data_IF_633325322785
#
_entry.id   IF_633325322785
#
_cell.length_a   1.000
_cell.length_b   1.000
_cell.length_c   1.000
_cell.angle_alpha   90.00
_cell.angle_beta   90.00
_cell.angle_gamma   90.00
#
_symmetry.space_group_name_H-M   'P 1'
#
loop_
_entity.id
_entity.type
_entity.pdbx_description
1 polymer ?
#
# COMPACT_ATOMS: atom_id res chain seq x y z
N UNK A 1 10.13 -1.64 43.85
CA UNK A 1 9.81 -2.60 42.68
C UNK A 1 10.99 -3.43 42.35
N UNK A 2 10.24 -4.96 42.24
CA UNK A 2 11.51 -6.14 41.73
C UNK A 2 11.75 -6.19 40.89
N UNK A 3 13.03 -5.45 40.22
CA UNK A 3 13.93 -5.22 39.12
C UNK A 3 13.96 -6.78 38.45
N UNK A 4 13.27 -7.32 37.80
CA UNK A 4 13.61 -8.30 37.38
C UNK A 4 14.95 -8.51 36.38
N UNK A 5 16.65 -9.09 37.11
CA UNK A 5 17.47 -8.61 37.08
C UNK A 5 17.87 -9.91 35.45
N UNK A 6 18.46 -9.79 34.66
CA UNK A 6 18.36 -10.61 33.61
C UNK A 6 19.71 -11.40 33.45
N UNK A 7 20.10 -12.37 34.29
CA UNK A 7 21.29 -12.79 34.05
C UNK A 7 22.01 -12.97 32.83
N UNK A 8 23.52 -13.12 32.81
CA UNK A 8 24.28 -13.28 31.52
C UNK A 8 23.75 -14.87 30.79
N UNK A 9 22.77 -15.91 31.48
CA UNK A 9 22.70 -16.55 30.75
C UNK A 9 21.06 -16.50 29.97
N UNK A 10 20.07 -15.99 30.63
CA UNK A 10 19.41 -15.85 29.96
C UNK A 10 19.40 -14.07 28.87
N UNK A 11 20.39 -13.77 28.99
CA UNK A 11 20.69 -12.84 28.07
C UNK A 11 21.09 -13.83 26.62
N UNK A 12 21.99 -14.61 27.03
CA UNK A 12 22.37 -15.29 25.70
C UNK A 12 21.62 -16.23 25.00
N UNK A 13 20.10 -16.39 26.38
CA UNK A 13 19.37 -17.39 25.58
C UNK A 13 18.53 -16.37 24.08
N UNK A 14 18.47 -14.96 24.87
CA UNK A 14 17.76 -13.50 23.98
C UNK A 14 18.44 -13.08 22.62
N UNK A 15 19.62 -13.93 22.97
CA UNK A 15 20.67 -13.34 21.64
C UNK A 15 20.22 -14.37 20.58
N UNK A 16 20.47 -15.84 21.05
CA UNK A 16 20.35 -17.02 20.49
C UNK A 16 19.09 -17.24 19.68
N UNK A 17 18.10 -16.97 20.55
CA UNK A 17 16.59 -16.39 19.71
C UNK A 17 16.42 -15.60 18.76
N UNK A 18 17.09 -14.66 18.86
CA UNK A 18 16.96 -13.37 17.98
C UNK A 18 17.93 -13.85 16.74
N UNK A 19 18.90 -13.96 16.92
CA UNK A 19 19.63 -14.30 15.71
C UNK A 19 19.30 -15.58 15.05
N UNK A 20 18.88 -16.79 15.59
CA UNK A 20 18.07 -17.76 15.06
C UNK A 20 16.47 -17.13 14.16
N UNK A 21 15.67 -16.39 14.77
CA UNK A 21 14.44 -15.72 13.99
C UNK A 21 14.72 -15.08 12.92
N UNK A 22 16.30 -13.99 13.13
CA UNK A 22 16.72 -13.38 11.67
C UNK A 22 17.06 -14.29 10.53
N UNK A 23 17.38 -15.83 11.08
CA UNK A 23 18.01 -16.49 9.86
C UNK A 23 16.83 -16.82 9.57
N UNK A 24 15.82 -17.35 10.30
CA UNK A 24 14.16 -18.31 9.60
C UNK A 24 13.48 -16.94 9.08
N UNK A 25 13.96 -15.98 9.19
CA UNK A 25 12.97 -14.92 8.89
C UNK A 25 13.85 -14.04 7.45
N UNK A 26 15.38 -14.41 7.26
CA UNK A 26 15.91 -13.54 6.64
C UNK A 26 15.86 -12.20 6.48
N UNK A 27 15.40 -11.58 7.91
CA UNK A 27 15.23 -10.23 8.34
C UNK A 27 15.95 -9.70 9.38
N UNK A 28 16.41 -8.30 9.37
CA UNK A 28 16.71 -8.00 10.80
C UNK A 28 15.57 -7.70 12.19
N UNK A 29 15.90 -8.37 12.77
CA UNK A 29 15.18 -7.90 13.90
C UNK A 29 16.02 -7.45 15.60
N UNK A 30 15.48 -7.01 16.17
CA UNK A 30 16.38 -5.95 16.81
C UNK A 30 15.96 -6.70 18.44
N UNK A 31 17.49 -7.03 18.90
CA UNK A 31 17.17 -8.05 20.55
C UNK A 31 16.09 -7.19 21.36
N UNK A 32 16.16 -5.75 21.49
CA UNK A 32 15.63 -5.10 22.38
C UNK A 32 13.79 -4.94 22.09
N UNK A 33 13.47 -5.47 21.04
CA UNK A 33 12.49 -5.96 20.55
C UNK A 33 11.57 -7.36 20.76
N UNK A 34 12.40 -8.20 20.33
CA UNK A 34 12.24 -10.07 21.55
C UNK A 34 12.81 -9.60 22.49
N UNK A 35 13.31 -8.48 23.24
CA UNK A 35 13.35 -8.87 24.98
C UNK A 35 12.22 -8.61 25.81
N UNK A 36 11.19 -7.53 24.49
CA UNK A 36 10.22 -6.59 25.01
C UNK A 36 9.19 -8.02 25.20
N UNK A 37 8.96 -9.00 24.15
CA UNK A 37 8.28 -10.13 24.19
C UNK A 37 8.77 -10.97 24.79
N UNK A 38 9.79 -11.70 25.04
CA UNK A 38 9.91 -12.20 26.25
C UNK A 38 9.71 -11.59 27.53
N UNK A 39 9.94 -10.37 27.95
CA UNK A 39 9.30 -9.95 29.36
C UNK A 39 7.65 -10.23 29.26
N UNK A 40 7.21 -10.22 28.53
CA UNK A 40 5.72 -10.24 28.62
C UNK A 40 5.03 -11.30 28.58
N UNK A 41 5.77 -12.34 27.95
CA UNK A 41 5.50 -13.76 27.55
C UNK A 41 6.29 -14.71 28.43
N UNK A 42 7.49 -14.25 28.80
CA UNK A 42 8.18 -15.30 29.57
C UNK A 42 9.16 -15.75 28.70
N UNK A 43 10.06 -16.12 29.48
CA UNK A 43 11.56 -16.46 28.44
C UNK A 43 11.09 -18.29 27.46
N UNK A 44 10.68 -18.91 29.20
CA UNK A 44 10.27 -20.59 28.28
C UNK A 44 8.91 -20.76 27.48
N UNK A 45 8.35 -19.59 27.60
CA UNK A 45 6.90 -19.88 26.48
C UNK A 45 6.91 -18.83 25.15
N UNK A 46 8.31 -18.23 24.97
CA UNK A 46 8.33 -17.60 24.25
C UNK A 46 9.63 -18.59 23.25
N UNK A 47 8.91 -19.09 21.81
CA UNK A 47 9.76 -19.76 20.67
C UNK A 47 9.82 -19.00 19.41
N UNK A 48 10.87 -19.27 18.57
CA UNK A 48 11.36 -19.11 17.39
C UNK A 48 10.28 -18.52 16.67
N UNK A 49 8.90 -19.70 16.29
CA UNK A 49 7.85 -20.11 16.14
C UNK A 49 6.86 -19.15 16.18
N UNK A 50 6.50 -18.83 17.43
CA UNK A 50 5.72 -17.77 18.08
C UNK A 50 6.36 -16.33 17.34
N UNK A 51 7.40 -15.80 18.16
CA UNK A 51 7.90 -15.02 17.38
C UNK A 51 8.04 -14.67 15.69
N UNK A 52 8.20 -15.61 15.32
CA UNK A 52 7.80 -15.62 13.69
C UNK A 52 6.98 -15.46 13.03
N UNK A 53 5.68 -16.04 14.06
CA UNK A 53 4.82 -15.28 13.23
C UNK A 53 3.97 -14.17 13.78
N UNK A 54 4.59 -13.23 14.64
CA UNK A 54 4.56 -12.14 15.42
C UNK A 54 5.32 -11.05 13.81
N UNK A 55 6.47 -11.44 14.43
CA UNK A 55 7.06 -10.77 13.21
C UNK A 55 6.83 -11.05 11.74
N UNK A 56 5.81 -11.97 11.42
CA UNK A 56 5.01 -11.99 10.16
C UNK A 56 5.06 -10.84 9.17
N UNK A 57 5.82 -10.66 8.34
CA UNK A 57 5.89 -9.27 7.53
C UNK A 57 3.88 -9.51 6.73
N UNK A 58 3.64 -8.31 7.18
CA UNK A 58 2.04 -7.68 7.16
C UNK A 58 2.60 -6.65 6.19
N UNK A 59 2.05 -6.81 4.68
CA UNK A 59 2.18 -5.96 4.26
C UNK A 59 1.12 -4.37 4.55
N UNK A 60 1.79 -3.40 4.66
CA UNK A 60 0.79 -2.15 4.54
C UNK A 60 0.91 -1.25 3.73
N UNK A 61 0.32 -1.63 2.81
CA UNK A 61 -0.12 -0.42 1.43
C UNK A 61 -1.11 -0.56 1.35
N UNK A 62 -1.89 0.95 0.64
CA UNK A 62 -3.08 0.96 0.32
C UNK A 62 -2.99 1.04 -1.34
N UNK A 63 -3.89 0.93 -1.91
CA UNK A 63 -4.15 1.01 -3.46
C UNK A 63 -5.22 2.03 -3.64
N UNK A 64 -5.08 2.87 -4.78
CA UNK A 64 -5.78 4.03 -4.95
C UNK A 64 -6.03 3.69 -6.68
N UNK A 65 -7.02 3.93 -7.19
CA UNK A 65 -7.03 4.04 -8.64
C UNK A 65 -7.97 5.10 -9.10
N UNK A 66 -7.72 5.46 -10.34
CA UNK A 66 -8.54 6.84 -11.16
C UNK A 66 -8.22 6.11 -12.69
N UNK A 67 -9.50 5.29 -12.97
CA UNK A 67 -9.73 5.10 -14.30
C UNK A 67 -10.80 5.87 -14.78
N UNK A 68 -10.67 5.84 -16.64
CA UNK A 68 -11.50 6.33 -17.44
C UNK A 68 -12.36 4.97 -17.99
N UNK A 69 -13.71 5.57 -18.53
CA UNK A 69 -14.53 4.67 -19.58
C UNK A 69 -15.43 5.22 -19.67
N UNK A 70 -15.24 5.44 -21.56
CA UNK A 70 -16.83 6.53 -21.93
C UNK A 70 -16.13 7.52 -21.82
N UNK A 71 -15.09 8.08 -21.06
CA UNK A 71 -15.25 9.86 -20.81
C UNK A 71 -15.64 9.77 -19.21
N UNK A 72 -15.83 9.05 -18.77
CA UNK A 72 -16.31 9.20 -17.41
C UNK A 72 -15.18 8.41 -16.57
N UNK A 73 -15.21 9.30 -15.24
CA UNK A 73 -13.94 9.18 -14.20
C UNK A 73 -14.58 7.99 -13.37
N UNK A 74 -13.73 6.76 -13.05
CA UNK A 74 -13.99 5.90 -11.48
C UNK A 74 -12.67 5.99 -10.96
N UNK A 75 -13.20 6.09 -9.37
CA UNK A 75 -12.61 6.63 -8.57
C UNK A 75 -12.59 5.20 -7.84
N UNK A 76 -11.52 4.19 -7.11
CA UNK A 76 -11.34 3.42 -6.24
C UNK A 76 -10.38 3.36 -5.40
N UNK A 77 -10.63 3.10 -4.12
CA UNK A 77 -9.53 3.16 -3.14
C UNK A 77 -9.59 1.39 -1.79
N UNK A 78 -8.65 0.78 -2.13
CA UNK A 78 -8.60 -0.17 -0.93
C UNK A 78 -7.60 0.54 0.26
N UNK A 79 -8.57 0.56 1.44
CA UNK A 79 -7.84 1.22 2.70
C UNK A 79 -6.98 0.59 3.66
N UNK A 80 -7.50 -0.95 3.64
CA UNK A 80 -6.68 -1.30 4.95
C UNK A 80 -6.41 -3.29 4.25
N UNK A 81 -6.62 -3.61 3.46
CA UNK A 81 -5.88 -4.64 3.06
C UNK A 81 -5.24 -5.46 2.19
N UNK A 82 -4.11 -4.82 1.78
CA UNK A 82 -3.21 -4.90 1.19
C UNK A 82 -3.31 -5.98 0.07
N UNK A 83 -4.13 -5.06 -0.95
CA UNK A 83 -5.03 -6.38 -2.05
C UNK A 83 -3.97 -7.07 -2.63
N UNK A 84 -4.43 -7.98 -3.23
CA UNK A 84 -3.71 -8.85 -4.05
C UNK A 84 -3.93 -8.19 -5.34
N UNK A 85 -2.12 -8.06 -6.31
CA UNK A 85 -2.79 -8.01 -7.39
C UNK A 85 -3.46 -7.94 -8.44
N UNK A 86 -3.81 -9.85 -8.37
CA UNK A 86 -5.12 -10.05 -9.10
C UNK A 86 -6.20 -9.76 -8.82
N UNK A 87 -6.29 -9.33 -7.75
CA UNK A 87 -7.69 -8.78 -7.15
C UNK A 87 -8.01 -7.36 -8.05
N UNK A 88 -6.72 -6.50 -7.70
CA UNK A 88 -6.86 -5.51 -8.20
C UNK A 88 -7.21 -5.43 -10.35
N UNK A 89 -6.04 -6.12 -10.40
CA UNK A 89 -5.95 -6.39 -11.95
C UNK A 89 -7.51 -6.72 -12.78
N UNK A 90 -8.38 -8.13 -12.08
CA UNK A 90 -9.58 -8.06 -12.37
C UNK A 90 -10.58 -7.26 -11.83
N UNK A 91 -10.63 -6.09 -10.96
CA UNK A 91 -11.49 -5.07 -10.86
C UNK A 91 -11.34 -4.13 -12.27
N UNK A 92 -9.96 -3.76 -12.47
CA UNK A 92 -10.16 -2.68 -13.70
C UNK A 92 -10.30 -3.36 -14.75
N UNK A 93 -10.31 -4.57 -15.36
CA UNK A 93 -10.95 -5.31 -16.49
C UNK A 93 -12.87 -5.14 -16.30
N UNK A 94 -12.97 -5.07 -14.68
CA UNK A 94 -14.80 -5.54 -14.29
C UNK A 94 -15.19 -4.13 -15.07
N UNK A 95 -14.69 -3.44 -14.25
CA UNK A 95 -14.96 -1.91 -14.74
C UNK A 95 -14.56 -1.32 -15.90
N UNK A 96 -14.32 -1.84 -16.85
CA UNK A 96 -13.70 -1.60 -18.18
C UNK A 96 -13.23 -0.71 -18.35
N UNK A 97 -12.22 -0.22 -17.31
CA UNK A 97 -11.19 0.79 -17.57
C UNK A 97 -10.05 0.55 -18.38
N UNK A 98 -10.31 1.31 -19.42
CA UNK A 98 -9.21 1.13 -20.70
C UNK A 98 -7.99 1.98 -20.82
N UNK A 99 -8.07 3.00 -19.57
CA UNK A 99 -7.29 3.69 -19.15
C UNK A 99 -7.23 4.24 -17.61
N UNK A 100 -5.94 3.95 -17.25
CA UNK A 100 -6.04 4.30 -15.33
C UNK A 100 -4.52 4.76 -15.23
N UNK A 101 -4.79 5.58 -13.81
CA UNK A 101 -3.39 5.66 -13.30
C UNK A 101 -3.86 4.71 -11.44
N UNK A 102 -2.96 4.03 -11.42
CA UNK A 102 -2.58 2.94 -10.41
C UNK A 102 -1.83 3.64 -9.12
N UNK A 103 -1.91 4.30 -7.92
CA UNK A 103 -1.09 5.28 -7.05
C UNK A 103 -0.87 3.92 -5.74
N UNK A 104 0.22 2.91 -5.64
CA UNK A 104 0.38 2.32 -4.56
C UNK A 104 1.13 3.43 -3.51
N UNK A 105 0.27 3.49 -1.93
CA UNK A 105 0.96 4.21 -1.19
C UNK A 105 1.11 3.36 0.16
N UNK A 106 2.24 3.64 0.91
CA UNK A 106 2.80 3.47 2.72
C UNK A 106 3.75 3.64 2.66
N UNK A 107 4.39 3.45 3.57
CA UNK A 107 6.01 3.82 4.17
C UNK A 107 6.70 2.76 3.80
N UNK A 108 7.80 3.72 3.68
CA UNK A 108 8.94 3.12 3.67
C UNK A 108 8.76 0.94 4.19
N UNK A 109 9.24 -0.02 3.64
CA UNK A 109 9.14 -1.70 3.57
C UNK A 109 7.70 -2.16 3.41
N UNK A 110 6.83 -1.64 3.41
CA UNK A 110 5.54 -1.79 3.02
C UNK A 110 5.18 -2.69 2.42
N UNK A 111 5.81 -2.68 1.13
CA UNK A 111 5.43 -4.02 0.38
C UNK A 111 5.12 -3.09 -1.03
N UNK A 112 5.18 -1.80 -1.31
CA UNK A 112 4.14 -1.06 -2.46
C UNK A 112 5.15 -1.41 -3.53
N UNK A 113 6.14 -1.60 -3.23
CA UNK A 113 7.15 -1.43 -4.79
C UNK A 113 6.86 -3.43 -5.32
N UNK A 114 6.69 -4.20 -4.44
CA UNK A 114 6.77 -5.29 -4.56
C UNK A 114 5.16 -5.76 -5.00
N UNK A 115 4.32 -5.09 -4.68
CA UNK A 115 2.70 -5.48 -5.50
C UNK A 115 2.52 -5.08 -6.62
N UNK A 116 3.31 -3.46 -6.63
CA UNK A 116 3.39 -2.53 -7.97
C UNK A 116 4.01 -3.82 -8.94
N UNK A 117 4.73 -4.16 -9.10
CA UNK A 117 5.83 -5.03 -9.96
C UNK A 117 4.78 -6.43 -10.05
N UNK A 118 3.85 -6.83 -9.18
CA UNK A 118 2.93 -7.98 -9.24
C UNK A 118 1.80 -7.45 -10.00
N UNK A 119 1.38 -6.36 -9.93
CA UNK A 119 0.12 -6.12 -10.69
C UNK A 119 0.82 -5.69 -12.08
N UNK A 120 2.18 -5.01 -12.31
CA UNK A 120 2.31 -4.90 -13.79
C UNK A 120 2.26 -5.74 -14.47
N UNK A 121 2.86 -6.58 -13.33
CA UNK A 121 2.93 -8.54 -14.43
C UNK A 121 1.79 -8.39 -14.98
N UNK A 122 0.92 -8.81 -14.03
CA UNK A 122 -0.58 -8.97 -14.06
C UNK A 122 -1.56 -8.35 -15.32
N UNK A 123 -0.99 -7.40 -15.25
CA UNK A 123 -1.86 -6.38 -15.92
C UNK A 123 -1.58 -6.52 -17.48
N UNK A 124 0.00 -6.70 -17.67
CA UNK A 124 0.91 -6.84 -19.16
C UNK A 124 0.52 -8.57 -19.54
N UNK A 125 0.19 -9.21 -18.42
CA UNK A 125 -0.04 -10.89 -18.88
C UNK A 125 -1.69 -11.02 -19.47
N UNK A 126 -2.23 -9.67 -19.01
CA UNK A 126 -3.93 -9.69 -19.70
C UNK A 126 -3.98 -8.31 -21.31
N UNK A 127 -2.24 -8.24 -21.39
CA UNK A 127 -2.56 -7.26 -22.69
C UNK A 127 -2.81 -5.36 -22.38
N UNK A 128 -2.33 -5.44 -21.03
CA UNK A 128 -2.50 -4.01 -20.68
C UNK A 128 -1.48 -3.50 -21.08
N UNK A 129 -1.47 -1.91 -21.88
CA UNK A 129 0.27 -1.17 -21.95
C UNK A 129 0.10 -0.51 -20.61
N UNK A 130 0.69 -0.73 -19.65
CA UNK A 130 1.32 0.07 -18.72
C UNK A 130 2.19 0.31 -17.97
N UNK A 131 2.78 1.57 -17.71
CA UNK A 131 3.98 2.38 -17.41
C UNK A 131 4.22 1.91 -15.95
N UNK A 132 5.23 2.11 -15.58
CA UNK A 132 5.73 1.82 -14.07
C UNK A 132 7.07 3.26 -13.72
N UNK A 133 6.09 4.06 -12.99
CA UNK A 133 6.67 4.85 -11.93
C UNK A 133 6.51 4.53 -10.76
N UNK A 134 8.21 4.67 -10.34
CA UNK A 134 8.94 3.41 -8.99
C UNK A 134 9.48 4.93 -7.85
N UNK A 135 9.20 5.55 -6.78
CA UNK A 135 9.39 6.00 -5.72
C UNK A 135 9.33 7.75 -6.26
N UNK A 136 8.36 8.30 -6.43
CA UNK A 136 7.95 9.48 -7.00
C UNK A 136 7.93 10.27 -5.96
N UNK A 137 9.55 10.84 -5.43
CA UNK A 137 9.29 11.98 -4.49
C UNK A 137 9.10 13.31 -4.94
N UNK A 138 9.55 13.19 -6.33
CA UNK A 138 9.34 14.74 -6.96
C UNK A 138 7.94 15.43 -7.38
N UNK A 139 7.79 17.00 -7.78
CA UNK A 139 6.92 17.40 -8.30
C UNK A 139 6.83 16.69 -10.01
N UNK A 140 8.56 16.68 -10.35
CA UNK A 140 8.26 16.66 -12.17
C UNK A 140 7.96 15.54 -12.43
N UNK A 141 7.99 14.02 -11.96
CA UNK A 141 8.04 13.05 -11.92
C UNK A 141 6.36 12.37 -11.70
N UNK A 142 5.91 13.29 -10.85
CA UNK A 142 4.21 12.96 -10.44
C UNK A 142 3.27 14.17 -11.67
N UNK A 143 3.83 14.68 -12.10
CA UNK A 143 3.57 15.65 -13.56
C UNK A 143 3.75 14.59 -14.81
N UNK A 144 4.80 14.15 -15.15
CA UNK A 144 4.89 13.20 -16.06
C UNK A 144 4.21 12.00 -15.98
N UNK A 145 3.84 11.26 -15.09
CA UNK A 145 3.25 10.12 -14.74
C UNK A 145 1.54 10.67 -15.34
N UNK A 146 1.15 11.67 -14.66
CA UNK A 146 -0.53 12.78 -14.97
C UNK A 146 -0.17 12.56 -16.72
N UNK A 147 0.45 13.26 -17.27
CA UNK A 147 0.98 13.73 -18.60
C UNK A 147 0.83 12.20 -19.13
N UNK A 148 1.41 11.04 -19.09
CA UNK A 148 1.20 9.75 -19.41
C UNK A 148 -0.28 9.28 -19.49
N UNK A 149 -0.78 9.26 -18.24
CA UNK A 149 -1.97 9.28 -18.33
C UNK A 149 -3.60 9.82 -19.10
N UNK A 150 -2.98 11.14 -19.20
CA UNK A 150 -3.86 12.32 -19.99
C UNK A 150 -3.82 11.88 -21.49
N UNK A 151 -2.26 11.10 -21.62
CA UNK A 151 -3.02 11.07 -23.23
C UNK A 151 -3.09 9.58 -23.29
N UNK A 152 -3.83 8.69 -22.49
CA UNK A 152 -4.59 8.03 -22.97
C UNK A 152 -4.29 6.45 -23.01
N UNK A 153 -3.00 6.53 -21.60
CA UNK A 153 -2.15 5.41 -20.92
C UNK A 153 -2.43 5.06 -20.03
N UNK A 154 -1.86 3.65 -19.40
CA UNK A 154 -2.28 3.17 -18.25
C UNK A 154 -0.73 3.45 -17.31
N UNK A 155 -1.03 3.68 -16.02
CA UNK A 155 0.34 3.80 -15.46
C UNK A 155 0.02 3.49 -13.74
N UNK A 156 1.50 2.94 -13.32
CA UNK A 156 1.07 2.56 -12.43
C UNK A 156 2.46 3.14 -11.25
N UNK A 157 1.97 4.32 -9.94
CA UNK A 157 2.52 5.10 -9.73
C UNK A 157 2.86 4.52 -8.06
N UNK A 158 4.51 4.77 -7.57
CA UNK A 158 3.96 4.35 -6.15
C UNK A 158 4.90 5.21 -5.32
N UNK A 159 3.82 5.67 -3.80
CA UNK A 159 4.30 7.08 -3.52
C UNK A 159 4.46 6.67 -1.93
N UNK A 160 5.75 7.61 -1.38
CA UNK A 160 5.50 7.75 0.23
C UNK A 160 4.75 8.14 0.57
N UNK A 161 3.31 7.56 1.41
CA UNK A 161 3.05 8.14 2.03
C UNK A 161 2.33 7.35 3.30
N UNK A 162 1.87 7.90 4.19
CA UNK A 162 1.26 7.14 5.76
C UNK A 162 0.45 6.68 5.77
N UNK A 163 -0.79 7.34 5.02
CA UNK A 163 -2.31 7.30 4.31
C UNK A 163 -2.87 7.59 3.36
N UNK A 164 -4.09 7.44 3.16
CA UNK A 164 -4.57 7.62 2.12
C UNK A 164 -4.76 9.19 1.86
N UNK A 165 -4.50 9.85 2.74
CA UNK A 165 -5.05 11.36 2.52
C UNK A 165 -3.36 12.38 1.91
N UNK A 166 -2.59 12.18 2.18
CA UNK A 166 -1.43 12.60 1.46
C UNK A 166 -0.57 12.09 0.61
N UNK A 167 -0.87 10.65 -0.13
CA UNK A 167 -1.18 9.91 -1.00
C UNK A 167 -1.98 11.01 -1.69
N UNK A 168 -3.32 11.14 -1.86
CA UNK A 168 -4.14 12.02 -3.30
C UNK A 168 -3.53 13.39 -2.85
N UNK A 169 -3.07 13.71 -2.12
CA UNK A 169 -2.70 15.19 -1.93
C UNK A 169 -1.57 15.58 -3.10
N UNK A 170 -0.38 14.54 -2.46
CA UNK A 170 0.51 14.27 -3.86
C UNK A 170 0.41 14.06 -5.29
N UNK A 171 -0.56 12.80 -5.47
CA UNK A 171 -1.12 12.46 -6.93
C UNK A 171 -1.54 14.09 -7.09
N UNK A 172 -2.23 14.40 -6.92
CA UNK A 172 -3.68 15.46 -7.04
C UNK A 172 -3.25 16.75 -7.24
N UNK A 173 -2.34 17.31 -6.83
CA UNK A 173 -1.52 18.63 -6.43
C UNK A 173 -1.31 19.18 -7.77
N UNK A 174 -1.14 18.27 -8.35
CA UNK A 174 -0.41 18.98 -9.80
C UNK A 174 -1.79 19.09 -10.48
N UNK A 175 -3.21 18.47 -10.61
CA UNK A 175 -4.05 18.51 -11.19
C UNK A 175 -4.92 19.62 -11.16
N UNK A 176 -4.97 20.08 -10.20
CA UNK A 176 -5.57 21.65 -9.68
C UNK A 176 -4.87 22.69 -10.91
N UNK A 177 -4.16 22.45 -11.78
CA UNK A 177 -4.49 23.39 -12.91
C UNK A 177 -5.84 22.81 -13.92
N UNK A 178 -5.95 21.81 -14.13
CA UNK A 178 -7.50 21.49 -14.73
C UNK A 178 -8.47 21.38 -13.30
N UNK A 179 -9.54 22.37 -14.14
CA UNK A 179 -10.62 22.82 -12.58
C UNK A 179 -11.03 20.77 -12.32
N UNK A 180 -11.08 21.13 -10.69
CA UNK A 180 -11.43 20.04 -9.72
C UNK A 180 -12.53 20.45 -9.51
N UNK A 181 -13.94 20.31 -10.19
CA UNK A 181 -15.71 20.58 -9.63
C UNK A 181 -15.23 20.09 -8.28
N UNK A 182 -14.87 21.05 -7.11
CA UNK A 182 -15.50 20.59 -5.67
C UNK A 182 -15.29 19.38 -4.80
N UNK A 183 -14.64 18.88 -4.43
CA UNK A 183 -14.51 17.85 -3.29
C UNK A 183 -16.22 17.66 -2.53
N UNK A 184 -16.63 17.08 -3.42
CA UNK A 184 -17.85 16.41 -3.02
C UNK A 184 -17.43 15.09 -1.95
N UNK A 185 -17.81 15.08 -0.78
CA UNK A 185 -17.73 13.66 -0.07
C UNK A 185 -18.67 12.67 -0.77
N UNK A 186 -17.66 11.52 -0.54
CA UNK A 186 -18.35 10.34 -1.55
C UNK A 186 -20.07 9.75 -1.03
N UNK A 187 -20.68 10.56 0.32
CA UNK A 187 -21.79 10.41 0.56
C UNK A 187 -22.74 11.49 0.27
N UNK A 188 -21.96 12.78 -0.49
CA UNK A 188 -22.60 14.13 -1.20
C UNK A 188 -22.92 13.27 -2.93
N UNK A 189 -21.78 12.56 -3.08
CA UNK A 189 -21.81 12.49 -4.57
C UNK A 189 -22.83 11.20 -4.85
N UNK A 190 -23.05 10.50 -3.77
CA UNK A 190 -23.88 8.99 -3.93
C UNK A 190 -25.79 9.89 -3.71
N UNK A 191 -25.85 10.90 -2.80
CA UNK A 191 -26.97 11.72 -3.02
C UNK A 191 -27.22 12.67 -4.16
N UNK A 192 -26.37 12.89 -4.70
CA UNK A 192 -26.05 13.97 -6.34
C UNK A 192 -26.71 12.93 -7.11
N UNK A 193 -26.30 11.83 -7.42
CA UNK A 193 -26.81 10.75 -7.96
C UNK A 193 -27.90 10.21 -8.07
N UNK A 194 -28.53 9.87 -6.75
CA UNK A 194 -29.83 9.51 -6.42
C UNK A 194 -30.64 10.41 -7.19
N UNK A 195 -30.46 11.53 -6.39
CA UNK A 195 -31.16 12.70 -6.40
C UNK A 195 -31.43 13.05 -8.44
N UNK A 196 -30.43 12.52 -9.20
CA UNK A 196 -30.53 12.44 -10.92
C UNK A 196 -31.51 11.68 -10.99
N UNK A 197 -31.66 10.23 -10.61
CA UNK A 197 -32.71 9.48 -10.76
C UNK A 197 -34.50 9.51 -10.87
N UNK A 198 -34.36 10.61 -10.16
CA UNK A 198 -36.16 10.98 -9.61
C UNK A 198 -36.35 12.05 -10.49
N UNK A 199 -35.78 12.94 -11.03
CA UNK A 199 -36.01 13.93 -12.04
C UNK A 199 -36.88 12.96 -13.39
N UNK A 200 -38.34 13.59 -13.55
CA UNK A 200 -38.80 13.06 -14.65
C UNK A 200 -38.24 13.70 -16.22
#
# INVERSE_FOLDING_TARGET
MPTKHIDAGQWASIEALTIDLIKKRNTLIKEGDVLKDVIAAGLAATSVETLSQKYAYCPRYGVFIHGRKNNESVYYHWNSDAPAAGTVAGWLEEAGATEFIVCVYGKAHSGRTTFATQLLTELRTRGCDTEYFDDMDDDADMAQAWRFYLSGKSAIVVVDAADYHPATERLFYHHQGYEVEEDLSFSEYLQREASRKDRP
#
